data_IF_106211636761
#
_entry.id   IF_106211636761
#
_cell.length_a   1.000
_cell.length_b   1.000
_cell.length_c   1.000
_cell.angle_alpha   90.00
_cell.angle_beta   90.00
_cell.angle_gamma   90.00
#
_symmetry.space_group_name_H-M   'P 1'
#
loop_
_entity.id
_entity.type
_entity.pdbx_description
1 polymer ?
#
# COMPACT_ATOMS: atom_id res chain seq x y z
N UNK A 1 -2.88 3.27 -8.04
CA UNK A 1 -1.64 3.45 -7.46
C UNK A 1 -1.22 4.13 -8.82
N UNK A 2 -0.35 3.31 -9.31
CA UNK A 2 0.61 4.06 -10.95
C UNK A 2 0.30 5.37 -11.54
N UNK A 3 -1.20 5.78 -11.43
CA UNK A 3 -1.27 7.10 -12.02
C UNK A 3 -0.81 8.18 -11.16
N UNK A 4 -1.25 7.82 -9.50
CA UNK A 4 -0.49 8.86 -8.70
C UNK A 4 1.16 9.39 -8.87
N UNK A 5 1.56 8.05 -8.58
CA UNK A 5 3.50 8.24 -9.02
C UNK A 5 3.39 8.99 -10.39
N UNK A 6 2.83 8.64 -11.66
CA UNK A 6 3.00 9.23 -12.67
C UNK A 6 2.44 10.83 -12.91
N UNK A 7 1.49 11.06 -12.13
CA UNK A 7 0.88 12.42 -12.19
C UNK A 7 2.29 13.17 -10.89
N UNK A 8 2.31 12.48 -10.16
CA UNK A 8 3.64 13.58 -9.27
C UNK A 8 5.23 13.71 -10.68
N UNK A 9 5.28 12.96 -10.47
CA UNK A 9 6.43 12.65 -11.53
C UNK A 9 6.45 13.64 -12.69
N UNK A 10 5.08 13.74 -13.42
CA UNK A 10 4.95 15.03 -14.43
C UNK A 10 4.68 16.52 -13.96
N UNK A 11 4.55 16.43 -12.63
CA UNK A 11 3.83 17.86 -11.77
C UNK A 11 5.72 18.75 -11.38
N UNK A 12 6.26 17.49 -11.18
CA UNK A 12 7.66 17.41 -10.47
C UNK A 12 9.07 17.54 -11.64
N UNK A 13 8.60 17.05 -12.57
CA UNK A 13 9.44 17.37 -13.88
C UNK A 13 10.53 15.41 -13.47
N UNK A 14 10.30 14.65 -14.38
CA UNK A 14 10.83 13.40 -14.07
C UNK A 14 12.40 13.43 -13.83
N UNK A 15 13.14 14.15 -14.32
CA UNK A 15 14.71 14.59 -13.68
C UNK A 15 15.02 14.88 -12.43
N UNK A 16 13.46 15.34 -11.77
CA UNK A 16 13.91 15.76 -10.39
C UNK A 16 12.94 14.96 -9.66
N UNK A 17 12.82 13.61 -9.69
CA UNK A 17 12.21 13.05 -8.94
C UNK A 17 13.16 11.55 -8.55
N UNK A 18 13.02 11.53 -7.07
CA UNK A 18 13.28 10.34 -6.72
C UNK A 18 12.26 9.29 -6.20
N UNK A 19 12.92 7.63 -6.17
CA UNK A 19 12.09 6.77 -5.59
C UNK A 19 11.71 7.24 -4.12
N UNK A 20 12.62 8.05 -3.26
CA UNK A 20 12.01 8.01 -2.09
C UNK A 20 10.97 9.57 -2.17
N UNK A 21 10.80 10.12 -3.07
CA UNK A 21 9.95 11.36 -3.05
C UNK A 21 8.49 10.51 -3.23
N UNK A 22 8.78 9.15 -4.27
CA UNK A 22 7.39 8.64 -4.94
C UNK A 22 7.17 7.81 -3.59
N UNK A 23 7.71 7.44 -2.87
CA UNK A 23 7.62 6.71 -1.77
C UNK A 23 6.84 7.46 -0.61
N UNK A 24 7.15 8.53 -0.14
CA UNK A 24 6.94 9.24 1.16
C UNK A 24 4.91 9.81 0.36
N UNK A 25 5.16 9.70 -0.45
CA UNK A 25 3.90 10.81 -1.01
C UNK A 25 2.99 9.72 -1.28
N UNK A 26 3.21 8.16 -1.29
CA UNK A 26 2.31 7.37 -2.47
C UNK A 26 2.14 6.30 -0.99
N UNK A 27 2.54 5.64 0.08
CA UNK A 27 2.86 5.36 1.29
C UNK A 27 0.94 5.63 2.16
N UNK A 28 1.01 7.07 2.18
CA UNK A 28 -0.41 6.92 3.45
C UNK A 28 -1.49 7.00 2.24
N UNK A 29 -1.41 7.03 0.95
CA UNK A 29 -2.52 7.01 0.04
C UNK A 29 -2.61 5.16 -0.54
N UNK A 30 -1.44 4.74 -0.54
CA UNK A 30 -2.02 3.24 -0.51
C UNK A 30 -2.11 2.73 0.47
N UNK A 31 -2.03 3.06 1.92
CA UNK A 31 -2.86 2.33 3.10
C UNK A 31 -3.58 2.96 3.02
N UNK A 32 -4.20 3.93 2.84
CA UNK A 32 -5.63 4.40 2.98
C UNK A 32 -6.65 3.87 2.28
N UNK A 33 -5.92 3.47 0.59
CA UNK A 33 -6.79 2.64 -0.46
C UNK A 33 -6.91 0.99 -0.08
N UNK A 34 -6.59 0.46 1.05
CA UNK A 34 -6.98 -1.00 1.50
C UNK A 34 -8.22 -1.07 2.38
N UNK A 35 -9.80 -1.64 1.05
CA UNK A 35 -10.54 -1.44 2.42
C UNK A 35 -10.42 -2.38 3.55
N UNK A 36 -11.52 -1.86 4.76
CA UNK A 36 -11.21 -2.65 5.71
C UNK A 36 -12.05 -4.14 5.85
N UNK A 37 -12.62 -4.44 4.78
CA UNK A 37 -13.26 -5.66 4.45
C UNK A 37 -11.84 -6.56 4.38
N UNK A 38 -10.81 -6.30 3.49
CA UNK A 38 -9.54 -7.09 3.38
C UNK A 38 -8.74 -6.74 4.02
N UNK A 39 -8.96 -6.13 5.07
CA UNK A 39 -7.98 -6.17 6.20
C UNK A 39 -8.37 -7.30 7.27
N UNK A 40 -9.96 -7.15 7.20
CA UNK A 40 -11.04 -8.28 8.01
C UNK A 40 -10.57 -9.67 7.89
N UNK A 41 -10.55 -10.13 6.32
CA UNK A 41 -10.53 -10.99 5.97
C UNK A 41 -9.32 -12.18 6.35
N UNK A 42 -7.63 -10.91 5.73
CA UNK A 42 -6.64 -11.50 5.90
C UNK A 42 -6.42 -11.65 7.89
N UNK A 43 -6.81 -10.75 8.67
CA UNK A 43 -6.94 -11.06 10.03
C UNK A 43 -7.32 -12.72 9.85
N UNK A 44 -8.48 -12.85 9.66
CA UNK A 44 -9.12 -13.97 9.47
C UNK A 44 -8.36 -15.12 9.74
N UNK A 45 -7.74 -15.25 7.88
CA UNK A 45 -6.90 -15.91 7.55
C UNK A 45 -5.88 -16.02 8.76
N UNK A 46 -5.47 -15.44 9.19
CA UNK A 46 -4.45 -15.55 10.31
C UNK A 46 -4.95 -16.31 11.39
N UNK A 47 -5.65 -15.90 12.16
CA UNK A 47 -6.86 -16.41 13.11
C UNK A 47 -6.76 -17.88 12.90
N UNK A 48 -7.09 -18.14 11.78
CA UNK A 48 -7.48 -19.58 11.35
C UNK A 48 -6.30 -20.60 11.14
N UNK A 49 -5.13 -19.79 10.82
CA UNK A 49 -3.80 -20.93 10.72
C UNK A 49 -3.35 -20.91 11.81
N UNK A 50 -3.21 -19.87 12.48
CA UNK A 50 -2.81 -20.11 14.54
C UNK A 50 -3.63 -20.87 14.73
N UNK A 51 -4.77 -21.42 15.05
CA UNK A 51 -5.91 -22.07 15.29
C UNK A 51 -5.41 -23.47 15.01
N UNK A 52 -5.28 -23.87 13.89
CA UNK A 52 -4.95 -25.07 12.98
C UNK A 52 -3.57 -25.49 13.32
N UNK A 53 -2.53 -24.66 13.51
CA UNK A 53 -1.21 -24.96 14.06
C UNK A 53 -1.15 -24.99 15.47
N UNK A 54 -1.99 -24.91 16.31
CA UNK A 54 -1.72 -25.06 17.89
C UNK A 54 -2.26 -26.32 18.29
N UNK A 55 -2.90 -27.37 17.10
CA UNK A 55 -4.21 -28.87 17.15
C UNK A 55 -2.74 -29.75 16.47
#
# INVERSE_FOLDING_TARGET
>A
MKALCRAYSRKKGRNNVTVDDLIHVITPKGRAAVPDSIKAELLQRIRSFLVAAAL
#
